data_IF_023072237445
#
_entry.id   IF_023072237445
#
_cell.length_a   1.000
_cell.length_b   1.000
_cell.length_c   1.000
_cell.angle_alpha   90.00
_cell.angle_beta   90.00
_cell.angle_gamma   90.00
#
_symmetry.space_group_name_H-M   'P 1'
#
loop_
_entity.id
_entity.type
_entity.pdbx_description
1 polymer ?
#
# COMPACT_ATOMS: atom_id res chain seq x y z
N UNK A 1 -6.15 -2.58 -17.52
CA UNK A 1 -6.27 -2.69 -16.19
C UNK A 1 -6.35 -1.25 -15.33
N UNK A 2 -7.13 -1.27 -14.49
CA UNK A 2 -7.57 0.19 -14.30
C UNK A 2 -7.72 0.21 -12.67
N UNK A 3 -6.80 0.89 -12.60
CA UNK A 3 -6.77 1.76 -11.25
C UNK A 3 -8.05 2.76 -11.24
N UNK A 4 -8.90 3.01 -9.73
CA UNK A 4 -9.85 4.50 -10.01
C UNK A 4 -9.22 5.05 -8.03
N UNK A 5 -9.12 6.57 -8.45
CA UNK A 5 -8.60 6.89 -7.35
C UNK A 5 -10.13 7.79 -6.54
N UNK A 6 -10.63 6.48 -5.47
CA UNK A 6 -12.09 7.02 -4.90
C UNK A 6 -11.59 7.59 -3.77
N UNK A 7 -10.77 9.02 -3.85
CA UNK A 7 -10.49 9.86 -2.39
C UNK A 7 -11.97 11.20 -3.37
N UNK A 8 -12.19 10.76 -1.95
CA UNK A 8 -13.62 12.00 -1.98
C UNK A 8 -13.16 13.77 -2.35
N UNK A 9 -13.49 14.12 -3.18
CA UNK A 9 -12.95 15.58 -3.55
C UNK A 9 -12.41 16.41 -2.10
N UNK A 10 -13.40 16.24 -0.77
CA UNK A 10 -13.03 17.24 -0.12
C UNK A 10 -12.59 16.13 0.80
N UNK A 11 -12.04 14.82 0.95
CA UNK A 11 -11.62 14.25 2.18
C UNK A 11 -9.55 14.70 1.76
N UNK A 12 -9.55 14.77 3.06
CA UNK A 12 -7.84 15.08 3.30
C UNK A 12 -7.46 14.48 4.53
N UNK A 13 -8.46 13.10 4.90
CA UNK A 13 -8.00 12.32 5.73
C UNK A 13 -7.61 11.20 6.19
N UNK A 14 -8.32 10.40 4.75
CA UNK A 14 -8.03 9.34 4.09
C UNK A 14 -7.70 9.23 2.39
N UNK A 15 -7.11 8.35 2.26
CA UNK A 15 -7.05 8.38 0.58
C UNK A 15 -7.65 6.66 0.45
N UNK A 16 -8.00 6.80 -0.83
CA UNK A 16 -9.01 5.29 -1.10
C UNK A 16 -8.69 5.44 -2.91
N UNK A 17 -8.16 3.82 -2.97
CA UNK A 17 -7.66 3.82 -4.38
C UNK A 17 -8.15 2.14 -5.02
N UNK A 18 -8.66 1.77 -5.70
CA UNK A 18 -9.14 0.96 -6.32
C UNK A 18 -8.93 0.27 -7.98
N UNK A 19 -8.81 -0.88 -7.71
CA UNK A 19 -7.86 -1.85 -8.41
C UNK A 19 -8.53 -2.99 -9.04
N UNK A 20 -8.80 -3.01 -10.88
CA UNK A 20 -9.40 -4.40 -10.91
C UNK A 20 -8.37 -4.90 -11.71
N UNK A 21 -7.89 -5.93 -11.52
CA UNK A 21 -6.54 -6.83 -11.61
C UNK A 21 -6.96 -8.42 -12.21
N UNK A 22 -6.50 -8.33 -13.27
CA UNK A 22 -7.09 -9.80 -14.35
C UNK A 22 -5.76 -10.74 -13.46
N UNK A 23 -5.67 -10.79 -12.54
CA UNK A 23 -5.18 -11.77 -11.95
C UNK A 23 -5.66 -12.24 -10.37
N UNK A 24 -4.90 -14.02 -10.13
CA UNK A 24 -5.82 -14.07 -8.83
C UNK A 24 -5.42 -13.51 -7.56
N UNK A 25 -6.69 -13.62 -6.82
CA UNK A 25 -5.91 -13.32 -5.35
C UNK A 25 -4.77 -13.71 -4.68
N UNK A 26 -4.74 -14.77 -5.15
CA UNK A 26 -3.58 -15.28 -4.77
C UNK A 26 -2.10 -14.91 -5.51
N UNK A 27 -2.13 -14.41 -6.38
CA UNK A 27 -1.05 -13.52 -7.19
C UNK A 27 -1.23 -12.25 -6.61
N UNK A 28 -2.02 -11.48 -6.68
CA UNK A 28 -2.01 -10.20 -5.99
C UNK A 28 -1.44 -10.49 -4.45
N UNK A 29 -1.59 -11.37 -3.29
CA UNK A 29 -1.64 -11.29 -2.36
C UNK A 29 0.03 -11.58 -2.17
N UNK A 30 0.27 -12.37 -3.19
CA UNK A 30 2.26 -12.63 -3.27
C UNK A 30 2.69 -10.91 -3.91
N UNK A 31 2.23 -9.89 -4.53
CA UNK A 31 3.22 -8.56 -4.24
C UNK A 31 2.93 -8.10 -3.31
N UNK A 32 1.89 -8.43 -2.45
CA UNK A 32 1.94 -7.45 -1.06
C UNK A 32 2.62 -7.90 -0.45
N UNK A 33 3.06 -8.96 -0.24
CA UNK A 33 3.77 -10.06 0.98
C UNK A 33 5.13 -10.07 0.72
N UNK A 34 5.44 -10.67 -0.43
CA UNK A 34 6.88 -11.11 -0.94
C UNK A 34 7.72 -9.93 -0.87
N UNK A 35 8.85 -10.06 -0.25
CA UNK A 35 9.82 -8.59 -0.01
C UNK A 35 10.69 -8.23 -1.23
N UNK A 36 10.64 -9.31 -2.43
CA UNK A 36 11.52 -8.73 -3.74
C UNK A 36 10.30 -8.01 -4.53
N UNK A 37 8.83 -8.73 -4.49
CA UNK A 37 7.58 -7.99 -5.60
C UNK A 37 7.97 -6.79 -4.68
N UNK A 38 7.73 -6.58 -3.75
CA UNK A 38 7.50 -4.92 -3.19
C UNK A 38 8.33 -4.16 -3.19
N UNK A 39 10.10 -4.76 -3.01
CA UNK A 39 10.35 -3.85 -3.75
C UNK A 39 10.93 -3.23 -4.84
N UNK A 40 10.05 -3.80 -5.86
CA UNK A 40 10.04 -3.62 -7.30
C UNK A 40 8.75 -2.60 -7.56
N UNK A 41 7.56 -2.34 -6.67
CA UNK A 41 6.69 -1.77 -6.72
C UNK A 41 6.26 -0.76 -5.77
N UNK A 42 6.87 -1.23 -4.56
CA UNK A 42 6.53 -0.11 -3.40
C UNK A 42 7.60 0.24 -2.70
N UNK A 43 8.48 -0.56 -1.78
CA UNK A 43 9.45 0.15 -1.44
C UNK A 43 10.58 -1.37 -1.07
N UNK A 44 11.93 -1.25 -1.28
CA UNK A 44 12.40 -1.97 -0.06
C UNK A 44 12.03 -2.70 1.29
N UNK A 45 11.68 -3.77 1.52
CA UNK A 45 10.82 -4.14 3.29
C UNK A 45 12.63 -4.80 4.05
N UNK A 46 12.43 -4.59 4.69
CA UNK A 46 13.14 -5.18 6.21
C UNK A 46 12.49 -5.85 7.35
N UNK A 47 12.88 -6.96 7.68
CA UNK A 47 12.54 -7.79 8.74
C UNK A 47 10.74 -8.02 8.65
N UNK A 48 10.01 -8.28 7.77
CA UNK A 48 9.12 -8.61 6.99
C UNK A 48 8.23 -10.03 7.48
N UNK A 49 7.84 -9.36 8.88
CA UNK A 49 6.66 -10.92 9.39
C UNK A 49 5.60 -10.87 9.28
N UNK A 50 4.47 -12.10 8.77
CA UNK A 50 3.35 -12.06 8.49
C UNK A 50 2.59 -12.59 9.85
N UNK A 51 2.82 -11.34 10.49
CA UNK A 51 2.19 -11.87 11.91
C UNK A 51 1.39 -10.87 12.51
N UNK A 52 0.15 -10.38 13.13
CA UNK A 52 0.20 -9.51 13.72
C UNK A 52 1.12 -8.82 14.92
N UNK A 53 0.86 -7.46 15.02
CA UNK A 53 2.05 -6.72 15.74
C UNK A 53 3.46 -7.26 15.22
N UNK A 54 3.62 -7.64 14.28
CA UNK A 54 5.02 -8.03 14.00
C UNK A 54 5.10 -6.39 13.36
N UNK A 55 6.80 -5.72 13.99
CA UNK A 55 7.34 -4.82 13.70
C UNK A 55 8.19 -5.21 11.96
N UNK A 56 8.13 -4.11 11.37
CA UNK A 56 8.83 -4.33 10.04
C UNK A 56 9.21 -2.79 9.79
N UNK A 57 10.07 -2.25 8.39
CA UNK A 57 10.24 -1.48 8.03
C UNK A 57 10.08 -1.25 6.49
N UNK A 58 9.92 -0.61 6.13
CA UNK A 58 10.12 -0.08 4.31
C UNK A 58 11.60 0.70 4.29
N UNK A 59 12.62 0.83 3.60
CA UNK A 59 13.70 1.63 3.86
C UNK A 59 14.04 1.98 1.95
N UNK A 60 14.23 3.06 2.03
CA UNK A 60 14.95 3.68 0.94
C UNK A 60 16.15 4.88 1.08
N UNK A 61 16.47 5.30 -0.18
CA UNK A 61 17.21 6.49 0.05
C UNK A 61 16.65 7.45 0.52
N UNK A 62 17.20 8.29 1.84
CA UNK A 62 16.82 9.89 2.27
C UNK A 62 16.83 10.88 0.89
N UNK A 63 15.82 11.41 1.43
CA UNK A 63 15.20 12.86 0.97
C UNK A 63 15.72 14.23 2.06
N UNK A 64 15.58 15.25 1.81
CA UNK A 64 15.86 16.34 2.78
C UNK A 64 14.90 16.11 3.05
N UNK A 65 14.73 16.50 4.90
CA UNK A 65 13.29 16.01 5.32
C UNK A 65 13.31 14.74 5.66
N UNK A 66 13.57 13.93 5.25
CA UNK A 66 13.09 12.06 5.45
C UNK A 66 14.42 11.33 5.12
N UNK A 67 14.37 10.50 6.79
CA UNK A 67 15.90 9.45 6.69
C UNK A 67 15.12 7.99 5.51
N UNK A 68 14.35 8.33 4.70
CA UNK A 68 13.87 7.11 3.84
C UNK A 68 13.30 5.80 4.93
N UNK A 69 13.03 6.12 5.66
CA UNK A 69 12.23 4.72 6.59
C UNK A 69 10.35 4.85 6.98
N UNK A 70 9.90 4.15 6.56
CA UNK A 70 8.71 3.99 7.05
C UNK A 70 8.95 3.19 8.30
N UNK A 71 8.31 3.20 9.71
CA UNK A 71 7.91 2.17 10.22
C UNK A 71 6.47 1.93 10.53
N UNK A 72 6.69 0.62 10.57
CA UNK A 72 5.09 -0.27 9.94
C UNK A 72 5.20 -1.66 11.23
N UNK A 73 3.65 -1.81 11.15
CA UNK A 73 3.07 -2.96 12.43
C UNK A 73 2.37 -3.38 11.58
N UNK A 74 2.42 -4.98 11.48
CA UNK A 74 1.06 -5.62 10.83
C UNK A 74 -0.04 -5.72 12.40
N UNK A 75 -1.34 -5.16 11.79
CA UNK A 75 -2.28 -4.85 12.71
C UNK A 75 -3.13 -6.15 12.42
N UNK A 76 -3.83 -6.53 11.14
CA UNK A 76 -4.46 -7.13 10.35
C UNK A 76 -4.02 -7.99 9.35
N UNK A 77 -4.01 -9.35 9.26
CA UNK A 77 -3.55 -10.01 7.96
C UNK A 77 -4.64 -11.74 8.23
N UNK A 78 -5.04 -11.53 6.22
CA UNK A 78 -5.86 -12.55 6.45
C UNK A 78 -5.36 -13.14 4.84
N UNK A 79 -4.91 -14.41 4.99
CA UNK A 79 -4.59 -14.20 3.54
C UNK A 79 -5.14 -14.50 2.63
N UNK A 80 -5.05 -14.09 1.26
CA UNK A 80 -5.67 -13.26 0.12
C UNK A 80 -7.08 -12.65 0.23
N UNK A 81 -6.94 -12.42 1.37
CA UNK A 81 -7.99 -11.39 1.65
C UNK A 81 -8.19 -9.59 2.41
N UNK A 82 -6.88 -10.04 3.07
CA UNK A 82 -7.10 -8.38 4.04
C UNK A 82 -5.73 -8.43 4.63
N UNK A 83 -4.97 -7.15 4.27
CA UNK A 83 -3.52 -7.02 4.92
C UNK A 83 -3.48 -5.45 5.39
N UNK A 84 -3.46 -5.49 6.76
CA UNK A 84 -3.31 -3.89 7.02
C UNK A 84 -2.55 -3.64 8.32
N UNK A 85 -1.50 -2.46 8.18
CA UNK A 85 -0.34 -2.07 8.79
C UNK A 85 -0.18 -0.58 9.42
N UNK A 86 0.11 -0.21 10.32
CA UNK A 86 0.75 1.35 10.71
C UNK A 86 1.41 1.64 9.00
N UNK A 87 1.56 2.72 9.06
CA UNK A 87 2.40 3.08 7.89
C UNK A 87 3.36 4.94 8.66
N UNK A 88 4.05 4.92 9.20
CA UNK A 88 4.51 5.89 10.09
C UNK A 88 5.80 6.68 9.55
N UNK A 89 5.62 7.74 8.92
CA UNK A 89 6.98 8.49 8.74
C UNK A 89 6.56 9.74 9.56
N UNK A 90 7.95 10.04 10.78
CA UNK A 90 7.97 11.15 11.63
C UNK A 90 6.54 11.33 12.43
N UNK A 91 5.78 12.74 12.02
CA UNK A 91 4.46 12.69 12.64
C UNK A 91 3.37 12.54 12.03
N UNK A 92 3.75 11.74 10.50
CA UNK A 92 2.67 11.59 10.23
C UNK A 92 2.28 9.72 10.56
N UNK A 93 1.58 9.64 10.99
CA UNK A 93 1.03 8.27 12.08
C UNK A 93 -0.30 7.62 11.41
N UNK A 94 -0.07 6.76 10.17
CA UNK A 94 -1.45 6.24 8.81
C UNK A 94 -1.68 4.99 9.62
N UNK A 95 -2.29 4.66 9.21
CA UNK A 95 -3.00 2.84 8.73
C UNK A 95 -3.22 2.92 7.31
N UNK A 96 -2.52 2.01 6.60
CA UNK A 96 -2.51 1.14 5.19
C UNK A 96 -3.44 -0.61 5.03
N UNK A 97 -4.29 0.02 4.67
CA UNK A 97 -5.48 -1.57 4.53
C UNK A 97 -5.16 -1.92 2.91
N UNK A 98 -5.13 -2.73 2.79
CA UNK A 98 -5.77 -3.78 1.30
C UNK A 98 -6.15 -4.79 1.75
N UNK A 99 -7.44 -4.80 0.90
CA UNK A 99 -8.71 -5.94 0.88
C UNK A 99 -8.65 -6.32 -0.73
N UNK A 100 -8.86 -7.55 -0.85
CA UNK A 100 -8.79 -7.90 -2.08
C UNK A 100 -10.50 -9.06 -2.15
N UNK A 101 -11.37 -8.69 -2.89
CA UNK A 101 -12.06 -9.67 -3.46
C UNK A 101 -12.47 -9.86 -4.63
N UNK A 102 -12.20 -11.29 -4.69
CA UNK A 102 -11.92 -12.40 -5.77
C UNK A 102 -13.83 -11.57 -7.07
N UNK A 103 -13.13 -11.42 -7.67
CA UNK A 103 -13.76 -10.93 -9.00
C UNK A 103 -14.36 -11.85 -10.48
N UNK A 104 -15.45 -11.87 -11.26
CA UNK A 104 -15.01 -13.16 -12.22
C UNK A 104 -13.98 -12.93 -13.57
N UNK A 105 -13.14 -11.73 -13.15
CA UNK A 105 -12.16 -11.85 -14.05
C UNK A 105 -10.64 -11.86 -13.54
N UNK A 106 -10.43 -11.74 -11.98
CA UNK A 106 -9.43 -11.48 -11.22
C UNK A 106 -9.78 -11.23 -9.67
N UNK A 107 -8.93 -9.93 -9.56
CA UNK A 107 -9.39 -9.74 -8.58
C UNK A 107 -9.59 -8.20 -8.07
N UNK A 108 -10.45 -7.44 -7.47
CA UNK A 108 -10.57 -6.44 -7.39
C UNK A 108 -9.71 -5.90 -6.28
N UNK A 109 -8.80 -5.27 -6.12
CA UNK A 109 -7.63 -4.74 -4.74
C UNK A 109 -8.51 -3.22 -4.08
N UNK A 110 -8.79 -3.06 -3.06
CA UNK A 110 -8.97 -2.18 -2.60
C UNK A 110 -7.73 -1.50 -1.44
N UNK A 111 -7.35 0.14 -2.23
CA UNK A 111 -6.34 0.22 -1.15
C UNK A 111 -7.10 1.58 -0.12
N UNK A 112 -6.68 1.64 1.21
CA UNK A 112 -7.06 2.86 2.18
C UNK A 112 -5.47 2.77 2.85
N UNK A 113 -5.45 4.78 2.97
CA UNK A 113 -4.93 5.02 3.75
C UNK A 113 -5.16 5.87 4.72
N UNK A 114 -5.24 6.05 6.02
CA UNK A 114 -5.92 6.87 6.71
C UNK A 114 -5.18 7.28 8.07
N UNK A 115 -5.49 8.55 8.19
CA UNK A 115 -5.40 8.87 9.71
C UNK A 115 -4.52 10.41 9.08
N UNK A 116 -4.67 10.69 8.06
CA UNK A 116 -3.74 11.88 8.05
C UNK A 116 -4.67 13.35 8.96
N UNK A 117 -3.81 13.89 9.69
CA UNK A 117 -4.36 15.12 10.33
C UNK A 117 -4.36 16.58 9.32
N UNK A 118 -5.69 16.96 9.88
CA UNK A 118 -5.75 18.48 9.50
C UNK A 118 -4.70 19.46 8.60
N UNK A 119 -3.30 19.41 9.38
CA UNK A 119 -1.92 20.21 9.24
C UNK A 119 -1.39 19.44 8.33
N UNK A 120 -1.96 18.30 7.80
CA UNK A 120 -0.83 17.51 7.17
C UNK A 120 -1.59 17.35 5.48
N UNK A 121 -1.81 18.30 5.04
CA UNK A 121 -2.44 18.59 3.74
C UNK A 121 -0.93 18.03 2.32
N UNK A 122 -0.24 18.69 2.77
CA UNK A 122 1.25 18.39 1.24
C UNK A 122 0.96 17.01 2.12
N UNK A 123 1.24 16.26 2.96
CA UNK A 123 1.59 14.84 2.98
C UNK A 123 1.04 14.14 2.54
N UNK A 124 -0.48 14.41 2.54
CA UNK A 124 -1.46 13.92 1.75
C UNK A 124 -1.43 13.87 0.41
N UNK A 125 -1.20 14.58 0.20
CA UNK A 125 -1.27 15.01 -1.63
C UNK A 125 0.08 14.16 -2.01
N UNK A 126 1.22 14.06 -1.47
CA UNK A 126 2.45 13.59 -1.71
C UNK A 126 2.38 11.94 -1.52
N UNK A 127 1.15 11.94 -0.50
CA UNK A 127 1.13 10.53 -0.55
C UNK A 127 -0.30 9.51 -1.42
N UNK A 128 -1.07 10.88 -1.77
CA UNK A 128 -1.82 10.34 -2.83
C UNK A 128 -1.68 10.23 -4.42
N UNK A 129 -0.62 10.89 -4.48
CA UNK A 129 0.69 10.98 -5.52
C UNK A 129 1.39 9.81 -5.78
N UNK A 130 1.93 9.40 -4.66
CA UNK A 130 3.30 8.43 -4.42
C UNK A 130 1.76 6.87 -4.95
N UNK A 131 0.83 7.35 -4.18
CA UNK A 131 0.24 5.34 -4.13
C UNK A 131 -0.50 5.73 -5.67
N UNK A 132 -0.23 6.25 -6.38
CA UNK A 132 -1.13 6.64 -7.97
C UNK A 132 -0.08 6.25 -9.08
N UNK A 133 1.46 6.60 -8.45
CA UNK A 133 2.52 5.77 -9.34
C UNK A 133 2.87 4.36 -8.59
N UNK A 134 2.75 4.18 -7.62
CA UNK A 134 3.29 2.57 -7.13
C UNK A 134 2.25 1.59 -7.61
N UNK A 135 0.68 2.08 -7.70
CA UNK A 135 0.04 1.04 -8.15
C UNK A 135 0.01 0.67 -9.53
N UNK A 136 0.66 1.80 -10.46
CA UNK A 136 1.09 1.92 -11.96
C UNK A 136 2.05 0.51 -12.05
N UNK A 137 2.72 0.81 -11.11
CA UNK A 137 3.92 -0.07 -11.39
C UNK A 137 3.33 -1.43 -10.85
N UNK A 138 2.43 -1.47 -9.25
CA UNK A 138 1.57 -2.98 -9.25
C UNK A 138 1.02 -3.19 -10.48
N UNK A 139 0.47 -2.45 -11.06
CA UNK A 139 -0.08 -3.02 -12.49
C UNK A 139 0.88 -4.32 -13.59
N UNK A 140 2.08 -3.06 -13.75
CA UNK A 140 3.00 -3.17 -14.51
C UNK A 140 3.68 -4.57 -14.57
N UNK A 141 4.34 -4.86 -12.74
CA UNK A 141 4.83 -5.92 -12.04
C UNK A 141 3.71 -7.16 -12.24
N UNK A 142 2.23 -7.08 -12.33
CA UNK A 142 1.54 -8.09 -11.87
C UNK A 142 1.58 -8.87 -13.81
N UNK A 143 1.91 -8.29 -14.49
CA UNK A 143 1.94 -8.73 -16.13
C UNK A 143 3.26 -9.34 -16.43
N UNK A 144 4.05 -8.94 -15.50
CA UNK A 144 5.29 -9.53 -16.10
C UNK A 144 5.95 -10.92 -15.22
N UNK A 145 5.47 -11.50 -14.10
CA UNK A 145 5.22 -12.07 -13.68
C UNK A 145 4.28 -13.23 -13.46
N UNK A 146 4.38 -14.93 -13.48
CA UNK A 146 3.92 -15.67 -12.91
C UNK A 146 2.74 -16.00 -12.45
#
# INVERSE_FOLDING_TARGET
MNSIDKTAPSQTESISFEFDLHHSPEKVWRALTDPVLLAEWLLPVVELKLEPGAAFTFKTQPYPGWDGIVNCRILEIEAHRKLSYTWVVGDIDTVVTFTLTPTASGTRLSLVQSGFKPDQKQNFGGARYGWKMMGGKLVDLLARIP
#
